data_IF_492624214093
#
_entry.id   IF_492624214093
#
_cell.length_a   1.000
_cell.length_b   1.000
_cell.length_c   1.000
_cell.angle_alpha   90.00
_cell.angle_beta   90.00
_cell.angle_gamma   90.00
#
_symmetry.space_group_name_H-M   'P 1'
#
loop_
_entity.id
_entity.type
_entity.pdbx_description
1 polymer ?
#
# COMPACT_ATOMS: atom_id res chain seq x y z
N UNK A 1 6.06 29.94 7.41
CA UNK A 1 5.19 28.95 5.77
C UNK A 1 4.73 27.68 6.29
N UNK A 2 3.75 27.45 6.33
CA UNK A 2 3.15 25.84 6.67
C UNK A 2 3.37 25.06 5.54
N UNK A 3 3.91 24.03 6.23
CA UNK A 3 3.65 22.70 5.07
C UNK A 3 2.83 21.96 5.17
N UNK A 4 2.81 22.18 3.53
CA UNK A 4 1.50 21.41 3.09
C UNK A 4 1.76 19.73 3.72
N UNK A 5 0.69 19.57 4.45
CA UNK A 5 0.34 18.07 4.94
C UNK A 5 -0.51 17.46 4.19
N UNK A 6 -0.25 16.13 3.50
CA UNK A 6 -1.00 15.32 2.75
C UNK A 6 -1.93 14.95 3.69
N UNK A 7 -3.20 15.06 3.74
CA UNK A 7 -4.32 14.84 4.26
C UNK A 7 -4.69 13.54 4.59
N UNK A 8 -5.03 13.01 5.71
CA UNK A 8 -4.61 11.64 6.67
C UNK A 8 -5.77 10.86 5.42
N UNK A 9 -5.62 9.88 5.24
CA UNK A 9 -6.50 8.64 4.48
C UNK A 9 -7.53 8.42 5.17
N UNK A 10 -9.05 8.64 4.03
CA UNK A 10 -10.08 7.76 4.43
C UNK A 10 -10.17 6.27 4.65
N UNK A 11 -8.89 6.17 4.00
CA UNK A 11 -8.82 4.19 3.81
C UNK A 11 -7.93 4.29 2.93
N UNK A 12 -6.43 3.34 3.03
CA UNK A 12 -5.75 2.87 2.71
C UNK A 12 -6.29 1.19 1.52
N UNK A 13 -5.57 1.50 0.42
CA UNK A 13 -6.25 -0.20 -0.38
C UNK A 13 -4.40 -0.35 -0.20
N UNK A 14 -3.99 -1.63 0.67
CA UNK A 14 -2.90 -1.85 0.47
C UNK A 14 -2.61 -3.05 -0.10
N UNK A 15 -1.88 -3.30 -1.31
CA UNK A 15 -1.84 -4.22 -2.34
C UNK A 15 -0.84 -4.90 -2.34
N UNK A 16 -0.77 -6.19 -2.31
CA UNK A 16 -0.09 -7.48 -2.00
C UNK A 16 0.46 -8.76 -2.82
N UNK A 17 0.98 -9.04 -3.05
CA UNK A 17 0.96 -10.54 -3.03
C UNK A 17 0.97 -11.50 -2.15
N UNK A 18 -0.10 -12.64 -2.20
CA UNK A 18 -0.42 -13.37 -0.90
C UNK A 18 1.06 -14.20 -0.75
N UNK A 19 2.18 -14.41 -0.89
CA UNK A 19 3.07 -14.75 -0.61
C UNK A 19 3.80 -13.96 0.55
N UNK A 20 3.73 -12.55 0.09
CA UNK A 20 4.16 -11.11 1.01
C UNK A 20 3.09 -11.17 2.14
N UNK A 21 2.35 -11.85 2.35
CA UNK A 21 1.08 -11.97 3.68
C UNK A 21 1.85 -11.17 4.87
N UNK A 22 2.39 -12.00 5.75
CA UNK A 22 3.29 -11.37 6.70
C UNK A 22 3.38 -10.18 6.98
N UNK A 23 4.26 -9.70 6.03
CA UNK A 23 4.87 -8.41 5.85
C UNK A 23 3.84 -7.48 6.12
N UNK A 24 2.99 -7.60 4.63
CA UNK A 24 1.53 -6.84 4.16
C UNK A 24 0.89 -6.65 5.73
N UNK A 25 0.74 -7.62 6.56
CA UNK A 25 0.09 -7.73 7.99
C UNK A 25 0.70 -7.01 8.93
N UNK A 26 2.06 -6.70 8.83
CA UNK A 26 2.76 -5.96 10.54
C UNK A 26 2.33 -4.32 9.32
N UNK A 27 2.67 -4.13 8.35
CA UNK A 27 2.14 -3.10 7.71
C UNK A 27 0.99 -2.39 7.96
N UNK A 28 -0.04 -3.40 7.79
CA UNK A 28 -1.48 -3.26 8.13
C UNK A 28 -1.42 -2.54 9.81
N UNK A 29 -1.31 -3.56 10.86
CA UNK A 29 -1.11 -3.67 12.12
C UNK A 29 -0.69 -2.13 12.64
N UNK A 30 0.50 -1.29 11.44
CA UNK A 30 1.05 -0.36 12.29
C UNK A 30 0.00 0.90 11.66
N UNK A 31 0.05 0.83 11.07
CA UNK A 31 -1.11 1.85 10.13
C UNK A 31 -2.36 2.18 11.08
N UNK A 32 -2.76 1.05 11.34
CA UNK A 32 -4.12 0.68 12.08
C UNK A 32 -4.17 1.38 13.68
N UNK A 33 -2.76 0.89 14.39
CA UNK A 33 -2.46 1.47 15.60
C UNK A 33 -2.10 2.94 15.49
N UNK A 34 -1.87 3.82 14.13
CA UNK A 34 -1.47 5.08 14.16
C UNK A 34 -3.07 5.68 13.86
N UNK A 35 -4.16 4.76 13.69
CA UNK A 35 -5.36 5.75 13.52
C UNK A 35 -6.10 5.44 11.88
N UNK A 36 -5.16 4.89 11.23
CA UNK A 36 -5.22 5.24 9.49
C UNK A 36 -5.97 3.85 9.18
N UNK A 37 -6.90 3.81 8.64
CA UNK A 37 -7.79 2.75 8.32
C UNK A 37 -7.50 1.78 6.79
N UNK A 38 -6.91 0.96 7.07
CA UNK A 38 -6.52 -0.13 5.76
C UNK A 38 -7.49 -1.12 5.47
N UNK A 39 -7.69 -1.18 4.45
CA UNK A 39 -8.44 -2.93 3.34
C UNK A 39 -6.89 -3.21 2.71
N UNK A 40 -6.88 -4.67 2.91
CA UNK A 40 -6.16 -5.91 2.03
C UNK A 40 -6.78 -6.87 1.88
N UNK A 41 -6.54 -7.52 1.17
CA UNK A 41 -7.20 -8.80 0.83
C UNK A 41 -6.82 -10.10 0.90
N UNK A 42 -5.96 -10.24 2.45
CA UNK A 42 -5.79 -11.26 3.32
C UNK A 42 -6.46 -11.92 4.05
N UNK A 43 -7.68 -11.23 4.53
CA UNK A 43 -9.07 -11.62 5.89
C UNK A 43 -9.89 -12.62 5.24
N UNK A 44 -10.64 -12.33 3.68
CA UNK A 44 -11.30 -13.64 3.76
C UNK A 44 -11.35 -14.18 2.30
N UNK A 45 -10.97 -15.43 2.07
CA UNK A 45 -11.58 -16.19 1.12
C UNK A 45 -13.00 -16.59 0.96
N UNK A 46 -13.84 -15.36 0.23
CA UNK A 46 -15.16 -15.88 -0.35
C UNK A 46 -15.33 -16.23 -0.92
N UNK A 47 -15.90 -16.96 -1.84
CA UNK A 47 -15.70 -17.37 -3.56
C UNK A 47 -15.32 -16.64 -3.82
N UNK A 48 -14.50 -16.87 -5.29
CA UNK A 48 -13.46 -15.97 -6.10
C UNK A 48 -14.35 -14.60 -7.06
N UNK A 49 -15.52 -14.79 -7.40
CA UNK A 49 -16.36 -14.13 -7.34
C UNK A 49 -16.64 -13.35 -6.69
N UNK A 50 -17.09 -13.16 -5.00
CA UNK A 50 -17.49 -12.15 -4.22
C UNK A 50 -15.68 -11.27 -3.63
N UNK A 51 -14.87 -12.56 -4.02
CA UNK A 51 -13.69 -11.77 -3.54
C UNK A 51 -12.95 -10.50 -4.53
N UNK A 52 -13.66 -11.17 -5.57
CA UNK A 52 -13.51 -9.85 -7.09
C UNK A 52 -14.06 -8.47 -6.83
N UNK A 53 -15.65 -8.88 -5.95
CA UNK A 53 -16.23 -7.73 -5.68
C UNK A 53 -15.99 -6.92 -4.70
N UNK A 54 -15.24 -7.53 -3.54
CA UNK A 54 -14.89 -7.05 -2.59
C UNK A 54 -13.77 -5.92 -3.05
N UNK A 55 -13.15 -6.71 -3.84
CA UNK A 55 -11.76 -6.16 -4.19
C UNK A 55 -12.49 -4.46 -5.31
N UNK A 56 -13.56 -4.63 -5.67
CA UNK A 56 -13.41 -3.57 -6.69
C UNK A 56 -14.28 -2.56 -5.48
N UNK A 57 -15.03 -3.02 -4.34
CA UNK A 57 -15.92 -2.00 -3.57
C UNK A 57 -14.98 -1.16 -2.86
N UNK A 58 -13.87 -1.75 -2.39
CA UNK A 58 -12.43 -1.17 -1.70
C UNK A 58 -11.81 -0.18 -2.55
N UNK A 59 -11.34 -0.81 -4.10
CA UNK A 59 -10.50 0.34 -4.76
C UNK A 59 -11.80 1.62 -5.24
N UNK A 60 -12.78 0.99 -4.92
CA UNK A 60 -13.68 2.37 -5.15
C UNK A 60 -13.88 3.58 -4.21
N UNK A 61 -14.08 2.84 -3.05
CA UNK A 61 -13.98 3.08 -1.44
C UNK A 61 -12.76 4.09 -0.94
N UNK A 62 -11.35 3.42 -1.17
CA UNK A 62 -10.49 4.05 -0.68
C UNK A 62 -9.86 5.10 -1.63
N UNK A 63 -9.05 5.99 -0.92
CA UNK A 63 -8.56 7.26 -1.57
C UNK A 63 -6.95 6.94 -1.56
N UNK A 64 -6.16 5.79 -1.29
CA UNK A 64 -4.83 5.99 -1.31
C UNK A 64 -4.56 4.43 -1.81
N UNK A 65 -3.58 4.54 -2.62
CA UNK A 65 -3.30 2.79 -2.37
C UNK A 65 -1.38 3.02 -2.03
N UNK A 66 -1.16 2.02 -1.22
CA UNK A 66 -0.02 1.35 -0.82
C UNK A 66 0.33 0.29 -1.36
N UNK A 67 1.30 -0.09 -2.61
CA UNK A 67 1.67 -1.37 -3.13
C UNK A 67 2.53 -1.85 -2.37
N UNK A 68 2.76 -3.15 -1.95
CA UNK A 68 4.05 -3.74 -1.92
C UNK A 68 5.03 -4.51 -3.39
N UNK A 69 6.01 -3.75 -3.16
CA UNK A 69 6.93 -4.37 -4.24
C UNK A 69 7.91 -5.42 -3.73
N UNK A 70 8.07 -6.30 -4.54
CA UNK A 70 8.88 -7.58 -4.17
C UNK A 70 8.92 -8.11 -5.68
N UNK A 71 9.94 -9.64 -5.90
CA UNK A 71 9.87 -10.70 -6.76
C UNK A 71 8.66 -11.42 -6.93
N UNK A 72 7.46 -11.33 -5.92
CA UNK A 72 6.42 -11.73 -5.88
C UNK A 72 4.92 -11.04 -6.92
N UNK A 73 5.25 -9.87 -6.19
CA UNK A 73 4.23 -8.85 -6.57
C UNK A 73 4.48 -8.22 -7.63
N UNK A 74 5.91 -8.30 -8.94
CA UNK A 74 5.57 -8.06 -9.77
C UNK A 74 4.70 -9.12 -11.31
N UNK A 75 5.28 -10.28 -10.47
CA UNK A 75 4.42 -11.21 -11.02
C UNK A 75 2.91 -11.98 -11.02
N UNK A 76 2.16 -10.94 -10.04
CA UNK A 76 0.80 -11.28 -9.34
C UNK A 76 0.12 -10.20 -10.12
N UNK A 77 -0.82 -11.00 -10.89
CA UNK A 77 -1.86 -10.00 -11.75
C UNK A 77 -2.54 -9.48 -11.14
N UNK A 78 -3.04 -9.75 -9.84
CA UNK A 78 -4.12 -9.13 -8.44
C UNK A 78 -3.01 -7.79 -8.24
N UNK A 79 -2.11 -7.19 -8.01
CA UNK A 79 -1.30 -6.18 -8.02
C UNK A 79 -1.27 -5.49 -8.87
N UNK A 80 -1.12 -6.11 -10.49
CA UNK A 80 -1.36 -5.70 -11.57
C UNK A 80 -2.66 -4.36 -11.51
N UNK A 81 -3.21 -5.30 -11.58
CA UNK A 81 -4.29 -4.84 -11.69
C UNK A 81 -5.09 -3.61 -10.74
N UNK A 82 -5.09 -4.40 -9.46
CA UNK A 82 -4.86 -2.94 -8.55
C UNK A 82 -4.81 -1.62 -8.63
N UNK A 83 -3.28 -1.87 -9.30
CA UNK A 83 -2.17 -0.62 -9.34
C UNK A 83 -2.89 -0.05 -10.86
N UNK A 84 -3.26 -0.45 -11.78
CA UNK A 84 -3.84 0.04 -12.92
C UNK A 84 -5.23 0.75 -12.93
N UNK A 85 -5.46 -0.27 -11.90
CA UNK A 85 -7.46 0.99 -11.72
C UNK A 85 -6.51 2.28 -10.49
N UNK A 86 -5.70 1.99 -9.83
CA UNK A 86 -5.52 3.38 -8.84
C UNK A 86 -5.09 4.80 -10.53
N UNK A 87 -4.33 3.78 -10.79
CA UNK A 87 -3.58 4.90 -12.20
C UNK A 87 -4.39 5.78 -12.87
N UNK A 88 -5.33 4.76 -13.37
CA UNK A 88 -6.55 5.14 -14.35
C UNK A 88 -7.53 6.33 -13.58
N UNK A 89 -7.60 5.73 -11.65
CA UNK A 89 -8.96 6.82 -11.23
C UNK A 89 -8.14 8.31 -10.63
N UNK A 90 -8.88 9.14 -10.92
CA UNK A 90 -8.40 10.71 -10.38
C UNK A 90 -8.15 10.60 -8.88
N UNK A 91 -9.01 9.95 -8.07
CA UNK A 91 -9.07 10.13 -6.74
C UNK A 91 -7.43 9.58 -6.08
N UNK A 92 -6.72 8.99 -6.79
CA UNK A 92 -5.63 8.54 -6.35
C UNK A 92 -4.63 8.60 -6.75
N UNK A 93 -4.49 9.89 -7.61
CA UNK A 93 -3.77 11.17 -8.46
C UNK A 93 -2.54 11.73 -6.97
N UNK A 94 -1.72 11.32 -7.30
CA UNK A 94 -0.59 11.77 -6.00
C UNK A 94 -0.68 11.20 -4.87
N UNK A 95 -1.37 9.68 -4.76
CA UNK A 95 -1.61 9.18 -3.47
C UNK A 95 -1.66 7.70 -3.98
N UNK A 96 -0.61 7.45 -4.62
CA UNK A 96 0.20 6.05 -4.56
C UNK A 96 1.34 5.85 -3.93
N UNK A 97 1.59 4.91 -3.41
CA UNK A 97 2.85 4.89 -2.05
C UNK A 97 3.52 3.60 -2.79
N UNK A 98 4.52 3.61 -3.40
CA UNK A 98 5.12 1.86 -3.26
C UNK A 98 5.91 1.71 -2.73
N UNK A 99 5.83 0.63 -1.67
CA UNK A 99 6.41 0.86 -0.56
C UNK A 99 7.77 -1.24 -1.13
N UNK A 100 9.17 -0.54 -1.13
CA UNK A 100 10.21 -1.24 -1.52
C UNK A 100 10.65 -2.40 -0.35
N UNK A 101 9.82 -3.30 -0.37
CA UNK A 101 9.80 -4.69 0.32
C UNK A 101 10.93 -5.28 0.26
N UNK A 102 11.42 -6.25 -1.19
CA UNK A 102 12.32 -6.45 -1.30
C UNK A 102 12.73 -6.25 -3.06
N UNK A 103 13.66 -6.41 -3.28
CA UNK A 103 14.42 -5.77 -4.73
C UNK A 103 13.67 -6.35 -6.00
N UNK A 104 13.42 -5.99 -6.79
CA UNK A 104 12.52 -6.32 -7.93
C UNK A 104 12.30 -5.35 -9.04
N UNK A 105 12.06 -6.38 -10.13
CA UNK A 105 11.91 -5.48 -11.25
C UNK A 105 10.08 -4.62 -11.44
N UNK A 106 10.27 -3.66 -10.16
CA UNK A 106 8.85 -2.93 -10.54
C UNK A 106 8.11 -2.51 -11.68
N UNK A 107 9.35 -2.12 -12.80
CA UNK A 107 8.77 -1.71 -14.49
C UNK A 107 7.68 -2.73 -15.01
N UNK A 108 8.01 -3.88 -14.44
CA UNK A 108 7.18 -4.99 -14.80
C UNK A 108 5.47 -4.58 -14.34
N UNK A 109 5.71 -3.97 -13.26
CA UNK A 109 3.90 -3.67 -13.04
C UNK A 109 3.77 -2.52 -13.86
N UNK A 110 4.43 -1.24 -13.66
CA UNK A 110 3.97 -0.06 -14.42
C UNK A 110 5.83 0.95 -14.34
N UNK A 111 5.76 0.85 -15.74
CA UNK A 111 7.01 1.93 -16.07
C UNK A 111 6.57 2.75 -15.57
N UNK A 112 5.78 3.94 -15.09
CA UNK A 112 5.12 5.11 -14.39
C UNK A 112 5.70 5.19 -13.09
N UNK A 113 5.79 3.72 -12.19
CA UNK A 113 5.84 3.79 -10.94
C UNK A 113 7.44 4.44 -10.44
N UNK A 114 8.22 4.73 -11.25
CA UNK A 114 9.53 5.11 -11.20
C UNK A 114 9.31 6.81 -10.93
N UNK A 115 7.73 7.21 -11.05
CA UNK A 115 7.30 8.89 -10.77
C UNK A 115 6.88 8.69 -9.55
N UNK A 116 7.11 7.91 -8.98
CA UNK A 116 6.38 8.17 -7.11
C UNK A 116 7.40 8.12 -6.51
N UNK A 117 6.98 8.54 -5.06
CA UNK A 117 8.27 8.76 -3.90
C UNK A 117 8.09 7.22 -3.49
N UNK A 118 8.93 6.28 -3.35
CA UNK A 118 9.12 5.05 -2.69
C UNK A 118 9.37 5.20 -1.60
N UNK A 119 8.61 4.42 -0.56
CA UNK A 119 9.25 3.86 0.95
C UNK A 119 10.06 3.14 1.14
N UNK A 120 11.47 3.14 1.75
CA UNK A 120 12.32 1.97 1.77
C UNK A 120 12.24 0.97 2.88
N UNK A 121 11.62 -0.14 2.91
CA UNK A 121 11.66 -1.48 3.85
C UNK A 121 12.59 -2.20 3.63
N UNK A 122 13.48 -1.75 3.06
CA UNK A 122 14.50 -3.15 2.52
C UNK A 122 15.57 -3.11 3.87
N UNK A 123 15.75 -1.66 4.49
CA UNK A 123 16.99 -2.14 5.44
C UNK A 123 16.53 -2.00 7.07
N UNK A 124 15.39 -1.81 7.09
CA UNK A 124 14.55 -1.66 8.46
C UNK A 124 13.40 -1.68 8.73
N UNK A 125 12.65 -1.97 8.97
CA UNK A 125 10.93 -2.45 8.96
C UNK A 125 10.45 -1.03 9.72
N UNK A 126 11.77 -0.59 10.74
CA UNK A 126 10.98 0.67 11.69
C UNK A 126 11.23 1.86 10.63
N UNK A 127 12.39 2.03 10.31
CA UNK A 127 12.79 3.26 9.49
C UNK A 127 11.48 3.38 8.18
N UNK A 128 11.18 1.95 7.46
CA UNK A 128 10.32 2.34 6.51
C UNK A 128 8.67 2.70 7.50
N UNK A 129 8.67 2.36 8.57
CA UNK A 129 7.13 2.84 9.21
C UNK A 129 7.49 4.59 9.35
N UNK A 130 8.62 4.66 9.89
CA UNK A 130 8.97 6.15 10.00
C UNK A 130 8.47 6.85 8.90
N UNK A 131 9.24 6.20 7.51
CA UNK A 131 9.17 7.15 6.56
C UNK A 131 7.82 7.11 5.94
N UNK A 132 7.34 6.21 5.99
CA UNK A 132 5.66 5.88 5.43
C UNK A 132 4.75 6.62 5.84
N UNK A 133 4.99 6.37 7.59
CA UNK A 133 3.85 7.62 8.36
C UNK A 133 3.99 8.96 7.94
N UNK A 134 4.93 9.44 7.95
CA UNK A 134 5.71 10.76 7.54
C UNK A 134 5.26 11.46 6.16
N UNK A 135 4.48 10.73 5.60
CA UNK A 135 4.02 11.15 4.44
C UNK A 135 2.80 11.74 4.70
N UNK A 136 1.82 11.23 5.75
CA UNK A 136 0.97 12.31 6.42
C UNK A 136 1.01 12.80 7.63
N UNK A 137 2.29 13.35 7.98
CA UNK A 137 2.28 14.23 8.87
C UNK A 137 2.13 13.11 10.31
N UNK A 138 1.92 11.83 10.55
CA UNK A 138 1.99 11.11 11.52
C UNK A 138 3.62 10.93 12.20
N UNK A 139 3.76 10.72 13.46
CA UNK A 139 4.99 10.34 13.77
C UNK A 139 5.17 8.54 14.17
N UNK A 140 5.80 7.72 14.29
CA UNK A 140 5.74 6.43 14.29
C UNK A 140 6.35 6.31 15.40
N UNK A 141 5.42 5.60 16.56
CA UNK A 141 5.51 5.16 17.89
C UNK A 141 5.85 3.50 17.79
N UNK A 142 6.42 3.00 17.92
CA UNK A 142 7.13 0.95 18.09
C UNK A 142 6.27 0.80 19.25
N UNK A 143 5.51 -0.05 18.75
CA UNK A 143 4.45 -1.02 19.69
C UNK A 143 5.43 -1.44 21.05
N UNK A 144 4.67 -2.08 21.78
CA UNK A 144 5.49 -2.67 23.25
C UNK A 144 5.89 -3.82 22.30
N UNK A 145 7.21 -4.24 22.70
CA UNK A 145 8.02 -5.06 22.02
C UNK A 145 7.41 -6.17 21.24
#
# INVERSE_FOLDING_TARGET
MTRQRNPLPREIFLSHSAKDRRFAERVVQVLRRHGVPVWYSGTNVVGAKQWHDEIGKALRRCDWLVVVLSPHSVKSQWVKRELLYALNDPRYDNRIVPVSFRPCEYMNLSWTLGEFQFVDFTVDFNDGCRSLLRIWGLGYEAGPG
#
